data_IF_086444931313
#
_entry.id   IF_086444931313
#
_cell.length_a   1.000
_cell.length_b   1.000
_cell.length_c   1.000
_cell.angle_alpha   90.00
_cell.angle_beta   90.00
_cell.angle_gamma   90.00
#
_symmetry.space_group_name_H-M   'P 1'
#
loop_
_entity.id
_entity.type
_entity.pdbx_description
1 polymer ?
#
# COMPACT_ATOMS: atom_id res chain seq x y z
N UNK A 1 -5.97 16.52 -16.97
CA UNK A 1 -6.08 15.85 -15.43
C UNK A 1 -6.04 14.82 -16.03
N UNK A 2 -4.63 14.26 -15.81
CA UNK A 2 -4.25 13.07 -15.89
C UNK A 2 -4.11 12.18 -14.37
N UNK A 3 -4.38 10.73 -14.38
CA UNK A 3 -4.32 10.19 -12.64
C UNK A 3 -2.83 9.46 -12.56
N UNK A 4 -2.28 9.88 -11.56
CA UNK A 4 -1.29 9.59 -11.33
C UNK A 4 -0.92 8.75 -9.81
N UNK A 5 -1.04 6.91 -10.33
CA UNK A 5 -1.01 5.88 -9.42
C UNK A 5 0.20 6.02 -8.79
N UNK A 6 0.27 5.65 -7.55
CA UNK A 6 1.37 5.07 -6.57
C UNK A 6 1.08 4.07 -5.78
N UNK A 7 2.15 2.73 -6.00
CA UNK A 7 2.35 1.71 -4.65
C UNK A 7 2.65 3.05 -3.82
N UNK A 8 2.76 2.59 -2.68
CA UNK A 8 3.30 3.09 -0.98
C UNK A 8 4.24 2.53 -0.40
N UNK A 9 4.14 1.04 -0.28
CA UNK A 9 5.46 0.15 0.09
C UNK A 9 6.81 -0.13 -0.61
N UNK A 10 8.02 0.37 0.13
CA UNK A 10 8.86 0.12 -1.13
C UNK A 10 8.72 0.96 -2.05
N UNK A 11 8.00 1.53 -2.26
CA UNK A 11 8.11 2.74 -3.48
C UNK A 11 8.33 4.19 -3.19
N UNK A 12 6.97 4.87 -2.51
CA UNK A 12 6.89 6.33 -1.46
C UNK A 12 7.31 6.23 -0.23
N UNK A 13 7.21 4.73 0.34
CA UNK A 13 8.13 4.54 1.40
C UNK A 13 9.52 3.42 1.46
N UNK A 14 10.59 3.95 2.04
CA UNK A 14 12.05 3.19 1.94
C UNK A 14 11.53 1.72 2.81
N UNK A 15 9.95 1.36 3.43
CA UNK A 15 9.82 0.27 4.19
C UNK A 15 8.76 -0.19 3.96
N UNK A 16 8.44 -1.13 4.38
CA UNK A 16 6.86 -1.98 4.31
C UNK A 16 6.36 -1.48 5.25
N UNK A 17 4.78 -0.82 5.23
CA UNK A 17 4.25 -0.24 6.45
C UNK A 17 3.22 -1.36 6.85
N UNK A 18 3.24 -2.60 6.58
CA UNK A 18 2.21 -3.74 6.69
C UNK A 18 3.25 -4.22 7.74
N UNK A 19 4.06 -4.77 7.64
CA UNK A 19 5.23 -5.42 8.23
C UNK A 19 5.69 -4.47 9.39
N UNK A 20 6.35 -3.46 9.31
CA UNK A 20 6.98 -2.32 10.45
C UNK A 20 5.49 -2.25 11.44
N UNK A 21 4.20 -2.07 10.73
CA UNK A 21 3.12 -2.49 12.11
C UNK A 21 3.01 -3.87 12.84
N UNK A 22 3.41 -4.67 12.20
CA UNK A 22 3.29 -6.04 12.72
C UNK A 22 4.71 -5.94 14.21
N UNK A 23 5.50 -5.44 13.55
CA UNK A 23 6.66 -5.39 14.57
C UNK A 23 6.33 -4.59 15.43
N UNK A 24 5.83 -3.54 15.23
CA UNK A 24 5.34 -2.10 16.22
C UNK A 24 4.42 -3.04 17.14
N UNK A 25 3.23 -3.17 17.25
CA UNK A 25 2.53 -3.84 17.69
C UNK A 25 3.25 -4.97 18.73
N UNK A 26 4.26 -6.00 18.16
CA UNK A 26 5.26 -6.93 18.84
C UNK A 26 5.96 -5.65 20.05
N UNK A 27 6.35 -4.98 19.48
CA UNK A 27 6.90 -3.78 20.81
C UNK A 27 6.24 -3.47 22.04
N UNK A 28 5.12 -2.98 21.30
CA UNK A 28 3.80 -2.82 22.57
C UNK A 28 3.34 -3.51 23.25
N UNK A 29 3.81 -5.08 23.66
CA UNK A 29 3.55 -5.77 23.81
C UNK A 29 1.98 -6.46 23.53
N UNK A 30 1.17 -5.94 21.95
CA UNK A 30 0.16 -6.25 21.87
C UNK A 30 -0.63 -7.49 21.38
N UNK A 31 0.40 -8.02 20.82
CA UNK A 31 0.56 -9.42 20.37
C UNK A 31 1.79 -10.80 21.12
N UNK A 32 1.09 -11.80 20.65
CA UNK A 32 2.70 -13.05 21.17
C UNK A 32 3.51 -12.50 20.36
N UNK A 33 4.70 -12.15 20.90
CA UNK A 33 5.63 -11.67 20.49
C UNK A 33 6.24 -12.55 19.02
N UNK A 34 6.57 -13.69 19.83
CA UNK A 34 7.31 -14.23 19.12
C UNK A 34 6.70 -14.77 17.86
N UNK A 35 5.63 -15.46 18.35
CA UNK A 35 4.78 -16.21 17.57
C UNK A 35 4.70 -15.69 16.32
N UNK A 36 3.93 -14.53 16.61
CA UNK A 36 3.94 -13.09 15.52
C UNK A 36 4.74 -12.47 14.86
N UNK A 37 6.00 -12.00 15.23
CA UNK A 37 7.13 -12.08 14.53
C UNK A 37 7.52 -13.09 13.40
N UNK A 38 7.57 -14.12 14.09
CA UNK A 38 7.61 -15.42 12.89
C UNK A 38 6.74 -15.87 11.60
N UNK A 39 5.29 -15.49 11.92
CA UNK A 39 4.21 -15.41 11.35
C UNK A 39 4.44 -13.77 10.05
N UNK A 40 4.71 -12.93 10.47
CA UNK A 40 4.81 -11.63 9.77
C UNK A 40 5.84 -11.44 9.20
N UNK A 41 6.79 -12.03 9.34
CA UNK A 41 8.27 -12.26 8.67
C UNK A 41 8.06 -13.33 7.39
N UNK A 42 7.21 -14.14 7.97
CA UNK A 42 6.85 -15.51 6.87
C UNK A 42 6.09 -14.93 5.65
N UNK A 43 4.98 -14.08 6.33
CA UNK A 43 4.07 -13.44 5.04
C UNK A 43 4.92 -12.39 4.47
N UNK A 44 5.52 -11.80 5.07
CA UNK A 44 6.80 -10.68 4.01
C UNK A 44 7.34 -11.59 3.22
N UNK A 45 7.50 -12.98 3.52
CA UNK A 45 8.89 -13.89 2.38
C UNK A 45 8.13 -14.04 1.73
N UNK A 46 6.38 -14.52 1.62
CA UNK A 46 5.48 -14.85 0.67
C UNK A 46 5.16 -13.95 -0.25
N UNK A 47 5.16 -12.81 0.20
CA UNK A 47 4.71 -11.65 -0.50
C UNK A 47 5.82 -11.02 -1.86
N UNK A 48 6.94 -11.02 -1.17
CA UNK A 48 8.40 -10.84 -1.98
C UNK A 48 8.78 -12.17 -2.86
N UNK A 49 8.08 -13.31 -2.72
CA UNK A 49 8.36 -14.75 -3.05
C UNK A 49 6.91 -14.75 -4.57
N UNK A 50 5.65 -13.67 -4.40
CA UNK A 50 4.61 -13.95 -4.89
C UNK A 50 3.54 -15.06 -4.66
N UNK A 51 3.99 -15.16 -3.48
CA UNK A 51 3.13 -16.75 -2.93
C UNK A 51 2.50 -16.27 -1.67
N UNK A 52 2.03 -15.28 -1.85
CA UNK A 52 1.20 -15.07 -0.49
C UNK A 52 -0.14 -14.98 -0.73
N UNK A 53 -0.81 -15.96 0.20
CA UNK A 53 -1.90 -16.42 0.05
C UNK A 53 -2.59 -15.42 1.18
N UNK A 54 -3.10 -14.39 0.47
CA UNK A 54 -3.49 -12.95 1.07
C UNK A 54 -4.86 -12.60 2.27
N UNK A 55 -5.75 -13.53 2.07
CA UNK A 55 -6.76 -14.05 3.06
C UNK A 55 -6.10 -15.08 4.13
N UNK A 56 -5.44 -15.38 4.47
CA UNK A 56 -4.99 -16.25 5.48
C UNK A 56 -3.89 -15.40 6.12
N UNK A 57 -3.23 -14.43 5.61
CA UNK A 57 -2.58 -12.82 6.38
C UNK A 57 -3.73 -11.85 6.34
N UNK A 58 -4.37 -11.50 5.98
CA UNK A 58 -5.24 -10.74 6.29
C UNK A 58 -6.12 -11.14 7.47
N UNK A 59 -6.62 -12.20 7.58
CA UNK A 59 -6.73 -12.96 9.27
C UNK A 59 -5.99 -12.72 10.18
N UNK A 60 -4.15 -13.54 9.86
CA UNK A 60 -3.58 -12.76 11.27
C UNK A 60 -3.37 -11.13 11.46
N UNK A 61 -3.16 -10.18 10.06
CA UNK A 61 -2.67 -8.72 10.18
C UNK A 61 -4.15 -7.72 10.71
N UNK A 62 -5.49 -8.35 10.37
CA UNK A 62 -6.52 -7.58 10.69
C UNK A 62 -6.90 -7.81 12.55
N UNK A 63 -6.55 -9.26 12.79
CA UNK A 63 -6.81 -9.43 14.22
C UNK A 63 -6.81 -8.59 15.26
N UNK A 64 -5.53 -7.70 15.50
CA UNK A 64 -5.39 -7.00 16.61
C UNK A 64 -6.25 -5.83 16.54
N UNK A 65 -6.28 -5.51 15.23
CA UNK A 65 -7.76 -4.30 14.97
C UNK A 65 -8.61 -4.65 15.82
N UNK A 66 -9.56 -5.99 16.16
CA UNK A 66 -10.78 -6.27 16.56
C UNK A 66 -10.29 -6.85 17.98
N UNK A 67 -9.79 -6.20 19.09
CA UNK A 67 -9.14 -7.00 20.09
C UNK A 67 -8.36 -5.48 21.47
N UNK A 68 -8.48 -4.53 20.64
CA UNK A 68 -8.72 -3.26 20.70
C UNK A 68 -9.51 -2.51 20.89
N UNK A 69 -9.87 -1.30 21.76
CA UNK A 69 -10.06 -0.11 21.17
C UNK A 69 -9.53 0.75 20.34
N UNK A 70 -10.52 1.57 19.95
CA UNK A 70 -10.63 2.58 18.99
C UNK A 70 -9.47 3.79 19.29
N UNK A 71 -9.46 4.12 20.34
CA UNK A 71 -8.68 4.85 21.39
C UNK A 71 -7.29 4.41 21.59
N UNK A 72 -6.96 3.53 21.86
CA UNK A 72 -5.99 2.75 21.85
C UNK A 72 -5.07 2.36 20.41
N UNK A 73 -5.68 2.00 19.65
CA UNK A 73 -5.38 1.71 18.51
C UNK A 73 -4.74 2.85 17.60
N UNK A 74 -5.50 3.89 18.09
CA UNK A 74 -5.09 5.42 17.26
C UNK A 74 -4.10 6.07 18.29
N UNK A 75 -4.00 5.62 19.52
CA UNK A 75 -2.55 6.15 19.76
C UNK A 75 -1.60 5.32 19.74
N UNK A 76 -1.85 4.20 19.23
CA UNK A 76 -0.32 3.61 18.95
C UNK A 76 -0.36 3.90 17.50
N UNK A 77 -1.18 4.39 16.55
CA UNK A 77 -0.93 4.76 15.42
C UNK A 77 -0.03 5.69 15.53
N UNK A 78 -0.49 6.94 15.83
CA UNK A 78 0.20 8.46 16.51
C UNK A 78 2.05 7.63 16.65
N UNK A 79 2.20 7.01 17.52
CA UNK A 79 3.26 6.53 17.73
C UNK A 79 3.83 5.87 16.64
N UNK A 80 3.12 4.91 15.71
CA UNK A 80 3.44 4.15 14.89
C UNK A 80 4.51 5.50 13.69
N UNK A 81 3.50 6.44 13.19
CA UNK A 81 3.71 7.25 12.52
C UNK A 81 5.07 8.13 12.35
N UNK A 82 5.52 8.61 13.95
CA UNK A 82 6.48 9.68 14.36
C UNK A 82 7.79 8.29 14.26
N UNK A 83 7.63 7.14 14.74
CA UNK A 83 8.67 6.27 14.69
C UNK A 83 9.00 5.21 13.70
N UNK A 84 7.95 4.73 12.93
CA UNK A 84 8.26 3.69 11.87
C UNK A 84 7.81 4.19 10.21
N UNK A 85 7.31 5.95 10.66
CA UNK A 85 6.66 5.85 9.29
C UNK A 85 7.45 7.04 8.70
N UNK A 86 7.68 8.47 9.54
CA UNK A 86 8.30 9.37 9.12
C UNK A 86 9.91 9.22 8.77
N UNK A 87 10.74 8.55 9.07
CA UNK A 87 11.70 8.14 8.97
C UNK A 87 12.19 7.68 7.02
N UNK A 88 11.31 7.17 7.23
CA UNK A 88 11.16 6.13 6.15
C UNK A 88 10.40 6.65 4.76
N UNK A 89 9.58 8.22 4.99
CA UNK A 89 9.34 8.59 4.06
C UNK A 89 10.33 9.23 2.91
N UNK A 90 10.49 8.73 1.11
CA UNK A 90 11.62 8.64 0.63
C UNK A 90 11.46 10.51 0.15
N UNK A 91 12.24 11.33 0.43
CA UNK A 91 11.96 12.56 -0.17
C UNK A 91 12.06 12.91 -1.82
N UNK A 92 13.02 12.04 -2.59
CA UNK A 92 12.59 11.68 -3.90
C UNK A 92 11.03 11.34 -4.36
N UNK A 93 10.27 10.52 -3.36
CA UNK A 93 8.44 10.38 -3.44
C UNK A 93 8.12 11.29 -3.15
N UNK A 94 8.60 12.67 -2.38
CA UNK A 94 7.98 13.94 -2.25
C UNK A 94 7.70 14.60 -3.57
N UNK A 95 8.91 14.58 -4.04
CA UNK A 95 9.72 15.58 -4.72
C UNK A 95 8.22 14.97 -6.28
N UNK A 96 8.75 14.05 -6.49
CA UNK A 96 7.46 13.31 -7.53
C UNK A 96 6.06 13.26 -6.97
N UNK A 97 5.39 13.23 -6.15
CA UNK A 97 3.98 13.83 -5.71
C UNK A 97 3.81 15.37 -6.56
N UNK A 98 4.96 15.89 -5.41
CA UNK A 98 5.00 17.89 -5.54
C UNK A 98 4.95 17.91 -7.59
N UNK A 99 5.42 17.21 -8.59
CA UNK A 99 5.75 17.24 -9.89
C UNK A 99 4.55 17.15 -10.37
N UNK A 100 3.49 15.69 -10.32
CA UNK A 100 2.34 15.51 -10.71
C UNK A 100 1.50 16.67 -9.94
N UNK A 101 1.28 17.31 -8.78
CA UNK A 101 0.57 18.38 -8.37
C UNK A 101 0.77 19.36 -9.08
N UNK A 102 2.08 19.78 -9.13
CA UNK A 102 2.01 21.07 -10.12
C UNK A 102 1.22 20.97 -11.51
N UNK A 103 1.55 19.54 -12.24
CA UNK A 103 0.67 19.37 -13.49
C UNK A 103 -0.90 19.84 -13.35
N UNK A 104 -1.33 20.07 -12.50
CA UNK A 104 -2.52 19.37 -11.97
C UNK A 104 -3.55 18.40 -12.35
N UNK A 105 -2.30 17.39 -12.34
CA UNK A 105 -2.69 15.78 -12.33
C UNK A 105 -3.37 15.09 -10.47
N UNK A 106 -4.50 14.00 -10.84
CA UNK A 106 -4.98 13.75 -9.63
C UNK A 106 -4.07 12.54 -8.92
N UNK A 107 -3.42 12.74 -7.99
CA UNK A 107 -2.73 11.49 -6.80
C UNK A 107 -3.35 10.59 -6.29
N UNK A 108 -3.40 9.61 -6.55
CA UNK A 108 -4.06 7.96 -5.99
C UNK A 108 -2.84 7.21 -5.65
N UNK A 109 -3.14 6.81 -4.30
CA UNK A 109 -2.28 5.71 -3.83
C UNK A 109 -3.27 4.45 -3.95
N UNK A 110 -3.04 3.29 -4.29
CA UNK A 110 -3.23 1.90 -4.47
C UNK A 110 -2.38 1.43 -3.95
N UNK A 111 -2.58 0.29 -2.53
CA UNK A 111 -2.17 -0.38 -1.77
C UNK A 111 -2.50 -1.68 -1.48
N UNK A 112 -1.59 -2.68 -1.23
CA UNK A 112 -1.68 -3.97 -0.95
C UNK A 112 -2.54 -4.10 1.33
N UNK A 113 -1.66 -2.65 1.54
CA UNK A 113 -1.96 -2.66 2.80
C UNK A 113 -2.79 -1.97 3.44
N UNK A 114 -4.04 -2.28 4.41
CA UNK A 114 -4.81 -2.07 4.79
C UNK A 114 -5.15 -1.03 5.32
N UNK A 115 -6.13 0.36 5.19
CA UNK A 115 -6.74 1.39 5.25
C UNK A 115 -6.31 2.12 6.41
N UNK A 116 -6.38 1.25 7.50
CA UNK A 116 -6.48 1.34 9.00
C UNK A 116 -4.80 2.09 9.08
N UNK A 117 -3.87 1.18 8.74
CA UNK A 117 -2.27 1.95 8.86
C UNK A 117 -2.13 2.79 7.92
N UNK A 118 -2.44 2.40 6.47
CA UNK A 118 -2.62 3.23 5.30
C UNK A 118 -2.99 4.84 5.49
N UNK A 119 -4.41 5.38 5.60
CA UNK A 119 -5.14 6.12 5.81
C UNK A 119 -4.17 7.78 6.04
N UNK A 120 -3.50 7.12 7.47
CA UNK A 120 -2.91 8.50 7.65
C UNK A 120 -1.23 8.59 7.38
N UNK A 121 -1.14 7.94 6.43
CA UNK A 121 0.15 7.94 5.86
C UNK A 121 -0.05 8.91 4.25
N UNK A 122 -1.34 8.20 3.62
CA UNK A 122 -1.69 9.19 2.52
C UNK A 122 -2.16 10.48 2.87
N UNK A 123 -2.58 10.82 4.02
CA UNK A 123 -2.69 11.88 4.64
C UNK A 123 -2.31 13.38 4.68
N UNK A 124 -0.70 12.37 5.30
CA UNK A 124 0.46 12.94 5.57
C UNK A 124 1.84 13.29 3.88
N UNK A 125 1.28 12.24 3.38
CA UNK A 125 2.27 12.36 1.72
C UNK A 125 1.08 13.83 0.84
N UNK A 126 -0.10 13.96 1.54
CA UNK A 126 -1.13 14.61 0.95
C UNK A 126 -1.72 14.45 -0.74
N UNK A 127 -1.78 13.21 -0.75
CA UNK A 127 -2.60 12.76 -2.14
C UNK A 127 -3.90 12.90 -2.15
N UNK A 128 -4.58 13.02 -2.83
CA UNK A 128 -6.08 13.38 -3.28
C UNK A 128 -7.28 11.77 -2.73
N UNK A 129 -6.71 10.96 -2.77
CA UNK A 129 -7.20 9.77 -2.70
C UNK A 129 -6.50 8.31 -2.61
N UNK A 130 -6.87 7.25 -1.60
CA UNK A 130 -6.32 6.33 -1.23
C UNK A 130 -7.00 4.65 -1.33
N UNK A 131 -6.68 4.11 -2.11
CA UNK A 131 -7.25 2.59 -2.53
C UNK A 131 -6.48 1.62 -1.72
N UNK A 132 -7.05 0.93 -0.83
CA UNK A 132 -6.19 0.28 0.24
C UNK A 132 -7.00 -1.02 0.71
N UNK A 133 -6.93 -2.09 1.29
CA UNK A 133 -7.63 -3.06 1.84
C UNK A 133 -8.85 -2.41 3.00
N UNK A 134 -9.84 -2.84 2.89
CA UNK A 134 -10.88 -2.11 3.85
C UNK A 134 -11.06 -3.24 4.90
N UNK A 135 -10.20 -2.56 6.09
CA UNK A 135 -10.66 -3.84 7.25
C UNK A 135 -12.18 -3.26 7.55
N UNK A 136 -12.95 -4.57 7.63
CA UNK A 136 -15.00 -4.89 8.10
C UNK A 136 -14.86 -3.77 9.59
N UNK A 137 -15.86 -2.80 9.35
CA UNK A 137 -16.65 -2.73 10.40
C UNK A 137 -18.07 -2.93 11.04
N UNK A 138 -18.37 -3.23 11.96
CA UNK A 138 -19.71 -3.35 12.36
C UNK A 138 -19.97 -2.66 13.57
N UNK A 139 -21.02 -2.17 13.93
CA UNK A 139 -21.72 -0.94 14.75
C UNK A 139 -20.06 0.22 15.45
N UNK A 140 -19.39 -0.07 14.38
CA UNK A 140 -18.32 1.25 14.59
C UNK A 140 -16.87 0.61 15.48
N UNK A 141 -16.55 -0.69 15.38
CA UNK A 141 -15.88 -1.31 15.74
C UNK A 141 -15.36 -2.71 14.29
N UNK A 142 -13.85 -2.03 14.04
CA UNK A 142 -13.50 -3.03 13.89
C UNK A 142 -13.40 -5.01 13.87
N UNK A 143 -13.50 -5.47 13.18
CA UNK A 143 -14.55 -7.05 13.22
C UNK A 143 -12.65 -7.96 12.83
N UNK A 144 -11.91 -7.75 12.74
CA UNK A 144 -11.36 -8.25 12.20
C UNK A 144 -10.76 -9.07 10.79
N UNK A 145 -11.95 -8.74 10.19
CA UNK A 145 -12.19 -9.57 8.99
C UNK A 145 -12.25 -8.40 7.71
N UNK A 146 -11.79 -8.53 6.72
CA UNK A 146 -12.11 -7.69 5.20
C UNK A 146 -13.16 -7.72 4.52
N UNK A 147 -13.35 -6.31 4.22
CA UNK A 147 -14.64 -5.63 3.49
C UNK A 147 -14.06 -5.58 2.13
N UNK A 148 -14.76 -5.99 1.15
CA UNK A 148 -15.17 -6.16 -0.12
C UNK A 148 -13.32 -7.58 -1.01
N UNK A 149 -13.19 -6.92 -1.35
CA UNK A 149 -11.58 -7.43 -2.60
C UNK A 149 -10.98 -6.50 -1.82
N UNK A 150 -9.79 -7.55 -2.13
CA UNK A 150 -8.46 -7.02 -1.24
C UNK A 150 -8.02 -6.35 -2.75
N UNK A 151 -6.89 -5.51 -2.50
CA UNK A 151 -6.27 -4.20 -3.11
C UNK A 151 -5.08 -5.01 -3.68
N UNK A 152 -5.10 -6.48 -3.65
CA UNK A 152 -3.85 -7.18 -4.40
C UNK A 152 -3.52 -8.05 -5.85
N UNK A 153 -2.63 -7.71 -6.46
CA UNK A 153 -2.44 -8.11 -7.51
C UNK A 153 -3.76 -7.46 -8.81
N UNK A 154 -4.43 -8.87 -8.78
CA UNK A 154 -5.54 -8.65 -9.99
C UNK A 154 -6.57 -7.55 -9.23
N UNK A 155 -6.64 -7.62 -8.06
CA UNK A 155 -7.74 -7.34 -6.79
C UNK A 155 -7.12 -5.52 -7.42
N UNK A 156 -6.36 -4.65 -7.03
CA UNK A 156 -5.56 -3.37 -7.83
C UNK A 156 -6.19 -2.83 -8.60
N UNK A 157 -6.36 -3.52 -9.94
CA UNK A 157 -7.15 -3.71 -10.89
C UNK A 157 -8.49 -3.75 -10.86
N UNK A 158 -9.05 -4.25 -10.12
CA UNK A 158 -11.00 -4.86 -9.91
C UNK A 158 -10.62 -3.47 -9.17
N UNK A 159 -10.43 -2.69 -7.74
CA UNK A 159 -10.89 -2.04 -7.37
C UNK A 159 -10.20 -0.99 -8.01
N UNK A 160 -9.75 -0.57 -8.82
CA UNK A 160 -9.75 0.85 -9.35
C UNK A 160 -10.50 1.14 -10.48
N UNK A 161 -11.03 -0.15 -10.80
CA UNK A 161 -12.17 0.35 -12.01
C UNK A 161 -13.60 0.37 -11.60
N UNK A 162 -13.70 -0.27 -10.38
CA UNK A 162 -14.96 0.30 -9.24
C UNK A 162 -14.81 1.75 -8.99
N UNK A 163 -13.43 2.08 -8.49
CA UNK A 163 -13.26 3.58 -8.03
C UNK A 163 -13.73 4.53 -9.10
N UNK A 164 -13.14 4.41 -10.14
CA UNK A 164 -13.41 4.60 -11.74
C UNK A 164 -14.54 5.02 -12.15
N UNK A 165 -15.68 4.11 -11.88
CA UNK A 165 -16.81 4.43 -12.45
C UNK A 165 -17.61 5.73 -11.22
N UNK A 166 -17.25 6.45 -10.34
CA UNK A 166 -17.60 7.23 -9.42
C UNK A 166 -16.43 8.77 -9.97
N UNK A 167 -15.57 8.40 -10.97
CA UNK A 167 -14.22 9.28 -11.27
C UNK A 167 -14.37 9.57 -13.04
N UNK A 168 -15.63 10.03 -13.60
CA UNK A 168 -15.88 10.12 -14.97
C UNK A 168 -14.66 11.11 -15.89
N UNK A 169 -14.21 11.87 -15.13
CA UNK A 169 -12.84 12.27 -15.82
C UNK A 169 -11.51 11.67 -15.82
N UNK A 170 -11.50 10.87 -14.94
CA UNK A 170 -10.03 9.88 -15.19
C UNK A 170 -10.17 8.69 -15.72
N UNK A 171 -8.89 7.95 -16.10
CA UNK A 171 -9.10 7.19 -16.97
C UNK A 171 -7.99 6.21 -16.96
N UNK A 172 -7.37 4.69 -16.75
CA UNK A 172 -6.16 4.31 -16.67
C UNK A 172 -5.34 4.80 -18.12
N UNK A 173 -6.25 5.14 -19.75
CA UNK A 173 -5.65 5.26 -21.08
C UNK A 173 -4.19 6.57 -21.03
N UNK A 174 -4.52 7.44 -19.82
CA UNK A 174 -3.69 8.66 -19.61
C UNK A 174 -3.04 8.17 -18.31
N UNK A 175 -2.87 7.29 -17.71
CA UNK A 175 -2.71 7.15 -16.08
C UNK A 175 -1.16 7.15 -16.30
N UNK A 176 -0.22 7.45 -15.53
CA UNK A 176 0.94 7.00 -14.71
C UNK A 176 0.70 6.04 -13.38
N UNK A 177 1.13 4.57 -13.28
CA UNK A 177 1.53 3.78 -12.13
C UNK A 177 3.11 3.66 -11.99
N UNK A 178 3.30 3.33 -10.76
CA UNK A 178 4.66 3.92 -9.92
C UNK A 178 4.26 2.55 -9.09
N UNK A 179 5.68 1.53 -9.01
CA UNK A 179 5.68 0.59 -8.24
C UNK A 179 6.71 -0.05 -8.51
N UNK A 180 7.29 -0.77 -7.19
CA UNK A 180 8.56 -1.40 -6.95
C UNK A 180 8.39 -3.09 -7.05
N UNK A 181 6.94 -3.66 -7.05
CA UNK A 181 6.75 -4.83 -7.33
C UNK A 181 6.03 -5.69 -8.26
N UNK A 182 6.82 -7.11 -8.83
CA UNK A 182 5.88 -7.64 -9.69
C UNK A 182 4.54 -8.04 -9.34
N UNK A 183 4.69 -8.23 -7.78
CA UNK A 183 2.92 -8.14 -7.71
C UNK A 183 1.87 -6.94 -8.59
N UNK A 184 2.34 -5.96 -8.73
CA UNK A 184 1.51 -5.04 -9.29
C UNK A 184 1.45 -4.74 -10.91
N UNK A 185 2.29 -5.84 -11.49
CA UNK A 185 2.46 -6.41 -12.72
C UNK A 185 0.82 -5.98 -13.40
N UNK A 186 -0.17 -6.52 -13.22
CA UNK A 186 -1.54 -6.43 -13.68
C UNK A 186 -2.51 -5.12 -13.55
N UNK A 187 -1.66 -4.02 -13.08
CA UNK A 187 -1.88 -2.59 -13.03
C UNK A 187 -1.06 -1.94 -13.65
N UNK A 188 0.46 -2.23 -13.68
CA UNK A 188 1.06 -1.87 -14.76
C UNK A 188 0.68 -1.85 -15.81
N UNK A 189 -0.03 -3.10 -16.41
CA UNK A 189 -0.09 -3.38 -17.82
C UNK A 189 -0.96 -2.47 -18.43
N UNK A 190 -1.94 -2.25 -17.39
CA UNK A 190 -3.16 -1.31 -17.59
C UNK A 190 -3.54 -0.08 -17.89
N UNK A 191 -2.03 0.67 -17.68
CA UNK A 191 -2.04 1.87 -17.50
C UNK A 191 -1.16 2.23 -18.89
N UNK A 192 -1.30 3.44 -19.41
CA UNK A 192 -0.87 4.27 -20.31
C UNK A 192 0.85 4.65 -20.21
N UNK A 193 1.17 5.03 -18.70
CA UNK A 193 2.20 5.05 -18.52
C UNK A 193 2.88 4.08 -17.47
N UNK A 194 3.67 2.77 -17.19
CA UNK A 194 4.13 2.35 -16.18
C UNK A 194 5.44 2.43 -16.04
N UNK A 195 5.80 2.29 -14.80
CA UNK A 195 7.33 2.77 -14.14
C UNK A 195 7.54 2.01 -12.85
N UNK A 196 8.43 1.46 -12.97
CA UNK A 196 9.16 0.52 -12.28
C UNK A 196 10.11 1.32 -10.98
N UNK A 197 9.66 1.31 -10.22
CA UNK A 197 10.82 1.98 -9.00
C UNK A 197 11.28 1.12 -7.85
N UNK A 198 12.78 1.26 -8.18
CA UNK A 198 13.22 0.60 -7.46
C UNK A 198 12.92 -0.78 -7.20
N UNK A 199 12.88 -1.36 -8.44
CA UNK A 199 12.05 -2.94 -8.55
C UNK A 199 12.76 -4.05 -7.72
N UNK A 200 12.12 -4.53 -7.41
CA UNK A 200 12.03 -6.45 -7.62
C UNK A 200 12.76 -7.15 -8.68
N UNK A 201 13.99 -8.29 -8.75
CA UNK A 201 14.50 -8.83 -9.88
C UNK A 201 13.31 -9.29 -10.63
N UNK A 202 12.42 -9.51 -10.53
CA UNK A 202 11.67 -10.08 -11.45
C UNK A 202 10.40 -9.05 -12.28
N UNK A 203 9.80 -7.58 -11.29
CA UNK A 203 9.52 -6.32 -12.53
C UNK A 203 10.73 -5.98 -13.02
N UNK A 204 11.77 -5.52 -12.53
CA UNK A 204 13.19 -5.37 -13.29
C UNK A 204 13.30 -5.74 -14.25
N UNK A 205 12.95 -7.09 -14.72
CA UNK A 205 13.12 -8.09 -15.62
C UNK A 205 11.93 -7.81 -16.46
N UNK A 206 10.88 -7.76 -16.08
CA UNK A 206 9.57 -7.22 -17.13
C UNK A 206 9.23 -6.13 -17.91
N UNK A 207 10.14 -4.91 -17.03
CA UNK A 207 10.21 -3.62 -17.05
C UNK A 207 11.33 -3.84 -18.68
N UNK A 208 12.28 -4.25 -18.19
CA UNK A 208 13.23 -4.20 -19.47
C UNK A 208 12.21 -4.56 -20.68
N UNK A 209 11.77 -5.75 -20.45
CA UNK A 209 11.47 -6.50 -21.71
C UNK A 209 10.16 -5.63 -22.36
N UNK A 210 9.53 -5.48 -21.50
CA UNK A 210 8.13 -4.49 -22.01
C UNK A 210 8.44 -3.04 -22.47
N UNK A 211 10.39 -2.45 -22.19
CA UNK A 211 10.70 -1.21 -22.23
C UNK A 211 9.95 -0.24 -21.47
N UNK A 212 9.66 -0.43 -20.10
CA UNK A 212 9.10 0.42 -19.49
C UNK A 212 10.08 0.89 -18.39
N UNK A 213 9.65 2.34 -18.03
CA UNK A 213 10.75 3.23 -17.47
C UNK A 213 10.68 2.78 -15.97
N UNK A 214 12.21 2.77 -15.92
CA UNK A 214 12.86 2.30 -14.32
C UNK A 214 13.69 3.34 -13.98
N UNK A 215 13.33 3.63 -12.63
CA UNK A 215 13.65 5.26 -11.74
C UNK A 215 14.20 4.87 -10.57
N UNK A 216 15.01 5.64 -9.52
CA UNK A 216 15.09 5.33 -8.31
C UNK A 216 14.62 6.35 -7.74
N UNK A 217 13.86 5.83 -6.39
CA UNK A 217 13.78 7.23 -5.43
C UNK A 217 14.70 7.27 -3.97
N UNK A 218 15.55 6.17 -4.08
CA UNK A 218 16.71 6.56 -3.21
C UNK A 218 17.96 6.66 -3.45
#
# INVERSE_FOLDING_TARGET
LSLAIFDLDNTLLSCDSDHAWGEFLVEQGAVDGDAYRRANDQYLRDYQAGQLDIMAYLSMALKPLSEHSEEQLNAWHQQFMACKIEPHILPQGEELLAWHRQRGDFLLIVTATNRFITGPIAQRLGVDDLIAIEPERENGRYTGRVEGVPSYREGKVTRIRQWLEDQPALTLDDAWFYSDSINDRYLLEEVATPVAVDPDDALRALANERNWRVLSLR
#
